data_IF_905502224799
#
_entry.id   IF_905502224799
#
_cell.length_a   1.000
_cell.length_b   1.000
_cell.length_c   1.000
_cell.angle_alpha   90.00
_cell.angle_beta   90.00
_cell.angle_gamma   90.00
#
_symmetry.space_group_name_H-M   'P 1'
#
loop_
_entity.id
_entity.type
_entity.pdbx_description
1 polymer ?
#
# COMPACT_ATOMS: atom_id res chain seq x y z
N UNK A 1 -30.72 5.60 -4.90
CA UNK A 1 -30.21 5.34 -6.14
C UNK A 1 -29.57 4.24 -6.18
N UNK A 2 -29.61 2.84 -6.84
CA UNK A 2 -28.81 1.63 -7.13
C UNK A 2 -27.38 2.25 -7.94
N UNK A 3 -26.68 2.34 -6.85
CA UNK A 3 -24.90 2.76 -8.01
C UNK A 3 -24.67 1.57 -8.10
N UNK A 4 -23.81 0.83 -9.12
CA UNK A 4 -22.95 -0.04 -8.80
C UNK A 4 -21.49 0.01 -7.72
N UNK A 5 -20.98 -0.48 -7.39
CA UNK A 5 -19.54 -0.09 -6.39
C UNK A 5 -18.58 -1.21 -7.34
N UNK A 6 -17.62 -0.54 -8.07
CA UNK A 6 -16.50 -1.45 -7.71
C UNK A 6 -15.18 -0.91 -6.12
N UNK A 7 -14.76 -2.18 -5.71
CA UNK A 7 -13.64 -2.23 -4.78
C UNK A 7 -12.35 -2.20 -5.30
N UNK A 8 -11.55 -1.37 -5.06
CA UNK A 8 -10.06 -1.23 -4.86
C UNK A 8 -9.54 -1.87 -4.06
N UNK A 9 -9.72 -3.55 -4.50
CA UNK A 9 -8.85 -3.84 -3.34
C UNK A 9 -7.28 -4.37 -3.38
N UNK A 10 -6.59 -3.46 -4.63
CA UNK A 10 -5.75 -3.60 -4.40
C UNK A 10 -4.55 -3.82 -3.58
N UNK A 11 -4.58 -3.50 -2.33
CA UNK A 11 -3.80 -3.93 -1.31
C UNK A 11 -5.04 -4.82 -0.29
N UNK A 12 -6.12 -4.46 -0.14
CA UNK A 12 -7.27 -5.12 0.90
C UNK A 12 -7.49 -6.13 0.85
N UNK A 13 -7.58 -6.76 -0.40
CA UNK A 13 -7.78 -8.08 -1.24
C UNK A 13 -7.58 -9.57 -0.74
N UNK A 14 -6.28 -9.10 -0.51
CA UNK A 14 -5.25 -9.93 0.09
C UNK A 14 -4.69 -9.79 1.37
N UNK A 15 -5.84 -9.07 2.44
CA UNK A 15 -5.12 -8.83 3.57
C UNK A 15 -6.68 -9.19 3.70
N UNK A 16 -7.56 -8.49 4.01
CA UNK A 16 -8.90 -8.61 4.89
C UNK A 16 -9.71 -9.92 5.18
N UNK A 17 -9.60 -10.92 3.90
CA UNK A 17 -10.17 -12.17 4.05
C UNK A 17 -9.02 -13.20 5.02
N UNK A 18 -8.01 -12.45 5.27
CA UNK A 18 -7.45 -13.94 6.08
C UNK A 18 -7.36 -12.87 7.56
N UNK A 19 -7.28 -11.55 7.76
CA UNK A 19 -7.05 -10.98 9.15
C UNK A 19 -8.24 -10.58 10.00
N UNK A 20 -9.23 -9.77 8.95
CA UNK A 20 -10.89 -9.88 8.98
C UNK A 20 -11.82 -10.55 8.25
N UNK A 21 -11.88 -11.95 8.73
CA UNK A 21 -12.93 -12.47 7.73
C UNK A 21 -14.30 -11.99 7.94
N UNK A 22 -14.64 -11.50 8.86
CA UNK A 22 -16.06 -11.03 9.02
C UNK A 22 -16.41 -9.08 8.69
N UNK A 23 -15.34 -8.38 8.52
CA UNK A 23 -15.47 -7.64 7.06
C UNK A 23 -16.38 -7.44 6.83
N UNK A 24 -17.66 -6.94 6.32
CA UNK A 24 -18.26 -7.18 4.69
C UNK A 24 -17.78 -6.00 3.73
N UNK A 25 -16.94 -6.40 3.38
CA UNK A 25 -16.42 -5.31 1.81
C UNK A 25 -16.50 -5.96 0.33
N UNK A 26 -17.02 -7.34 0.13
CA UNK A 26 -16.81 -8.10 -0.79
C UNK A 26 -18.53 -7.97 -1.76
N UNK A 27 -18.53 -9.06 -2.66
CA UNK A 27 -19.48 -10.06 -2.99
C UNK A 27 -21.03 -9.73 -1.82
N UNK A 28 -20.47 -10.08 -0.29
CA UNK A 28 -21.62 -9.96 0.26
C UNK A 28 -22.12 -8.79 0.55
N UNK A 29 -21.84 -7.56 0.26
CA UNK A 29 -22.58 -6.47 -0.23
C UNK A 29 -23.52 -6.05 -1.67
N UNK A 30 -24.64 -5.90 -1.41
CA UNK A 30 -25.39 -6.27 -2.68
C UNK A 30 -24.76 -5.41 -3.78
N UNK A 31 -24.35 -4.47 -3.66
CA UNK A 31 -24.52 -3.85 -5.10
C UNK A 31 -22.63 -3.69 -5.16
N UNK A 32 -21.78 -4.59 -4.41
CA UNK A 32 -20.54 -4.68 -5.13
C UNK A 32 -20.58 -5.11 -6.89
N UNK A 33 -20.27 -4.86 -7.63
CA UNK A 33 -20.26 -5.26 -8.66
C UNK A 33 -18.89 -6.65 -9.29
N UNK A 34 -17.95 -4.96 -9.24
CA UNK A 34 -16.75 -5.86 -8.99
C UNK A 34 -15.36 -5.43 -8.23
N UNK A 35 -14.32 -5.98 -8.33
CA UNK A 35 -13.22 -6.50 -7.14
C UNK A 35 -12.40 -6.30 -7.92
N UNK A 36 -10.89 -5.67 -7.74
CA UNK A 36 -9.65 -5.44 -8.16
C UNK A 36 -8.45 -6.41 -6.91
N UNK A 37 -7.62 -6.51 -7.01
CA UNK A 37 -6.48 -7.18 -6.23
C UNK A 37 -5.07 -7.20 -7.16
N UNK A 38 -4.21 -6.55 -6.47
CA UNK A 38 -3.11 -6.95 -7.24
C UNK A 38 -1.76 -7.58 -6.92
N UNK A 39 -1.68 -8.77 -6.81
CA UNK A 39 -0.55 -10.26 -7.36
C UNK A 39 0.28 -9.78 -6.51
N UNK A 40 0.91 -8.34 -6.99
CA UNK A 40 2.49 -7.90 -6.52
C UNK A 40 2.53 -6.87 -5.50
N UNK A 41 1.29 -6.84 -4.39
CA UNK A 41 1.22 -6.01 -3.18
C UNK A 41 1.79 -7.64 -2.30
N UNK A 42 0.07 -7.84 -1.87
CA UNK A 42 -0.22 -8.55 -0.68
C UNK A 42 -0.59 -9.91 -1.09
N UNK A 43 -0.53 -10.17 -2.45
CA UNK A 43 -0.40 -11.32 -3.16
C UNK A 43 0.67 -12.14 -3.40
N UNK A 44 1.74 -11.21 -2.95
CA UNK A 44 2.75 -12.42 -2.87
C UNK A 44 4.02 -13.09 -4.02
N UNK A 45 3.47 -12.14 -5.28
CA UNK A 45 4.52 -12.52 -6.74
C UNK A 45 5.35 -11.02 -6.88
N UNK A 46 5.77 -10.92 -7.75
CA UNK A 46 6.70 -10.15 -8.29
C UNK A 46 5.57 -9.07 -9.37
N UNK A 47 5.96 -7.98 -10.08
CA UNK A 47 5.05 -7.11 -10.70
C UNK A 47 4.60 -7.90 -11.86
N UNK A 48 3.88 -7.22 -12.30
CA UNK A 48 2.99 -7.97 -13.74
C UNK A 48 1.91 -8.76 -13.78
N UNK A 49 1.09 -8.65 -12.32
CA UNK A 49 -0.46 -9.59 -12.22
C UNK A 49 -1.00 -8.69 -11.39
N UNK A 50 -2.12 -8.59 -12.06
CA UNK A 50 -3.47 -7.93 -11.08
C UNK A 50 -4.93 -8.96 -11.89
N UNK A 51 -5.53 -9.16 -10.43
CA UNK A 51 -6.94 -9.55 -10.54
C UNK A 51 -7.97 -8.83 -10.57
N UNK A 52 -8.91 -8.49 -11.50
CA UNK A 52 -10.37 -8.26 -11.48
C UNK A 52 -10.99 -9.37 -11.38
N UNK A 53 -12.45 -9.81 -10.87
CA UNK A 53 -13.00 -9.99 -10.40
C UNK A 53 -14.62 -9.65 -10.52
N UNK A 54 -15.56 -9.56 -11.23
CA UNK A 54 -17.03 -9.26 -11.19
C UNK A 54 -17.68 -10.18 -10.48
N UNK A 55 -18.66 -9.75 -10.33
CA UNK A 55 -20.00 -10.56 -9.63
C UNK A 55 -20.51 -11.80 -10.06
N UNK A 56 -20.96 -11.31 -11.56
CA UNK A 56 -20.84 -12.26 -12.77
C UNK A 56 -21.10 -11.62 -14.22
N UNK A 57 -21.21 -12.61 -15.85
CA UNK A 57 -20.92 -11.99 -16.92
C UNK A 57 -21.89 -10.69 -17.00
N UNK A 58 -22.73 -10.47 -16.38
CA UNK A 58 -23.63 -9.23 -16.77
C UNK A 58 -23.08 -7.87 -16.12
N UNK A 59 -22.37 -7.84 -14.98
CA UNK A 59 -21.35 -7.06 -14.53
C UNK A 59 -20.09 -6.37 -15.56
N UNK A 60 -19.57 -7.40 -16.29
CA UNK A 60 -18.37 -6.74 -17.10
C UNK A 60 -18.91 -6.20 -18.58
N UNK A 61 -18.80 -4.49 -18.53
CA UNK A 61 -19.54 -4.10 -19.62
C UNK A 61 -18.83 -4.86 -21.52
N UNK A 62 -19.23 -5.22 -21.84
CA UNK A 62 -19.12 -6.15 -23.54
C UNK A 62 -18.26 -4.81 -24.04
N UNK A 63 -18.38 -3.79 -24.23
CA UNK A 63 -17.31 -3.15 -24.94
C UNK A 63 -16.21 -3.16 -24.67
N UNK A 64 -15.75 -3.63 -23.06
CA UNK A 64 -14.50 -4.01 -22.90
C UNK A 64 -13.57 -5.21 -23.54
N UNK A 65 -14.52 -5.94 -24.36
CA UNK A 65 -14.20 -7.00 -24.49
C UNK A 65 -13.54 -7.20 -26.08
N UNK A 66 -12.46 -7.66 -26.11
CA UNK A 66 -11.89 -7.30 -27.67
C UNK A 66 -11.55 -8.89 -27.77
N UNK A 67 -12.15 -9.10 -29.29
CA UNK A 67 -12.17 -10.68 -30.10
C UNK A 67 -10.78 -10.80 -30.86
N UNK A 68 -9.86 -11.62 -30.41
CA UNK A 68 -8.52 -11.87 -30.82
C UNK A 68 -8.73 -13.53 -31.45
N UNK A 69 -8.14 -13.69 -32.98
CA UNK A 69 -8.00 -14.58 -33.14
C UNK A 69 -7.01 -15.17 -34.15
N UNK A 70 -6.00 -14.21 -34.05
CA UNK A 70 -4.41 -14.59 -34.66
C UNK A 70 -4.08 -15.41 -33.94
N UNK A 71 -4.00 -16.28 -33.34
CA UNK A 71 -3.47 -17.17 -32.26
C UNK A 71 -4.17 -18.86 -32.54
N UNK A 72 -5.32 -18.92 -33.53
CA UNK A 72 -5.62 -19.91 -34.31
C UNK A 72 -7.03 -20.68 -33.51
N UNK A 73 -7.44 -19.23 -32.26
CA UNK A 73 -9.08 -19.70 -31.71
C UNK A 73 -9.41 -18.35 -31.67
N UNK A 74 -10.92 -17.85 -31.47
CA UNK A 74 -11.44 -16.67 -31.39
C UNK A 74 -11.21 -16.84 -29.61
N UNK A 75 -10.34 -16.00 -29.13
CA UNK A 75 -10.18 -15.78 -27.95
C UNK A 75 -10.51 -13.84 -27.03
N UNK A 76 -11.66 -13.62 -26.22
CA UNK A 76 -11.75 -12.87 -25.84
C UNK A 76 -10.40 -12.19 -24.62
N UNK A 77 -10.40 -10.98 -24.70
CA UNK A 77 -9.40 -10.08 -23.93
C UNK A 77 -9.92 -8.79 -23.73
N UNK A 78 -9.36 -7.95 -22.42
CA UNK A 78 -10.08 -6.87 -22.24
C UNK A 78 -8.64 -6.32 -21.92
N UNK A 79 -7.43 -7.16 -22.09
CA UNK A 79 -6.39 -6.16 -21.79
C UNK A 79 -5.90 -4.95 -22.73
N UNK A 80 -5.40 -3.95 -22.11
CA UNK A 80 -4.84 -2.97 -23.03
C UNK A 80 -3.55 -3.38 -23.97
N UNK A 81 -2.69 -4.03 -23.24
CA UNK A 81 -1.71 -4.35 -23.58
C UNK A 81 -1.44 -5.85 -24.38
N UNK A 82 -0.75 -6.15 -25.67
CA UNK A 82 -0.83 -7.78 -26.04
C UNK A 82 0.00 -8.81 -25.39
N UNK A 83 1.51 -8.69 -25.46
CA UNK A 83 2.27 -10.19 -25.40
C UNK A 83 2.60 -9.61 -23.34
N UNK A 84 2.34 -10.35 -23.26
CA UNK A 84 2.47 -10.57 -21.33
C UNK A 84 3.41 -11.58 -20.80
N UNK A 85 3.64 -11.59 -19.89
CA UNK A 85 4.89 -12.81 -19.51
C UNK A 85 3.58 -13.56 -18.23
N UNK A 86 3.72 -14.40 -18.67
CA UNK A 86 2.94 -15.67 -17.75
C UNK A 86 3.42 -16.01 -16.54
N UNK A 87 4.70 -15.75 -16.50
CA UNK A 87 5.33 -16.47 -15.43
C UNK A 87 4.82 -16.05 -13.51
N UNK A 88 4.38 -14.63 -13.88
CA UNK A 88 3.29 -14.39 -11.90
C UNK A 88 2.31 -14.79 -12.28
N UNK A 89 1.78 -15.05 -12.73
CA UNK A 89 0.04 -15.77 -13.32
C UNK A 89 0.72 -17.51 -12.29
N UNK A 90 1.64 -17.76 -12.83
CA UNK A 90 2.11 -19.30 -12.45
C UNK A 90 2.42 -19.10 -11.29
N UNK A 91 3.15 -18.20 -11.27
CA UNK A 91 4.01 -18.21 -9.63
C UNK A 91 2.79 -17.58 -8.34
N UNK A 92 1.86 -16.78 -8.94
CA UNK A 92 0.48 -16.65 -7.54
C UNK A 92 -0.18 -17.96 -7.48
N UNK A 93 -0.16 -18.84 -8.76
CA UNK A 93 -1.23 -20.41 -8.43
C UNK A 93 -0.14 -20.91 -7.59
N UNK A 94 1.43 -20.77 -7.72
CA UNK A 94 2.33 -21.68 -6.72
C UNK A 94 1.77 -21.23 -5.62
N UNK A 95 1.53 -19.81 -5.06
CA UNK A 95 1.96 -19.61 -3.77
C UNK A 95 0.47 -19.53 -3.35
N UNK A 96 -0.72 -19.75 -4.01
CA UNK A 96 -2.37 -20.72 -3.43
C UNK A 96 -1.63 -22.25 -3.22
N UNK A 97 -1.40 -22.57 -3.92
CA UNK A 97 -1.36 -23.79 -3.52
C UNK A 97 -0.19 -24.62 -2.24
N UNK A 98 0.87 -23.85 -2.12
CA UNK A 98 2.04 -23.70 -1.18
C UNK A 98 1.22 -23.06 -0.22
N UNK A 99 0.82 -21.69 0.34
CA UNK A 99 0.65 -21.68 1.63
C UNK A 99 -0.89 -21.84 2.03
N UNK A 100 -1.66 -21.64 0.92
CA UNK A 100 -3.12 -21.61 0.82
C UNK A 100 -4.11 -20.62 1.99
N UNK A 101 -4.93 -20.36 2.55
CA UNK A 101 -5.48 -19.99 3.58
C UNK A 101 -4.77 -19.32 4.53
N UNK A 102 -4.14 -20.39 5.45
CA UNK A 102 -3.62 -20.63 6.71
C UNK A 102 -2.18 -20.20 6.40
N UNK A 103 -1.65 -20.36 5.47
CA UNK A 103 -0.41 -19.75 5.24
C UNK A 103 -0.36 -18.55 4.87
N UNK A 104 -0.99 -17.75 4.01
CA UNK A 104 -1.75 -16.38 3.44
C UNK A 104 -2.38 -15.76 5.00
N UNK A 105 -2.77 -16.17 6.24
CA UNK A 105 -3.30 -15.49 7.34
C UNK A 105 -2.41 -15.32 7.83
N UNK A 106 -1.03 -16.08 8.36
CA UNK A 106 0.14 -16.60 9.03
C UNK A 106 0.98 -15.25 8.19
N UNK A 107 1.29 -15.00 7.09
CA UNK A 107 1.91 -13.71 6.38
C UNK A 107 1.63 -12.72 6.60
N UNK A 108 -0.03 -12.39 6.07
CA UNK A 108 -0.96 -10.85 6.44
C UNK A 108 -0.80 -10.94 8.17
N UNK A 109 -1.49 -11.81 9.19
CA UNK A 109 -1.26 -11.14 10.59
C UNK A 109 0.17 -10.69 11.02
N UNK A 110 1.41 -11.52 10.81
CA UNK A 110 2.72 -11.17 10.97
C UNK A 110 2.96 -9.60 10.42
N UNK A 111 2.58 -9.50 9.21
CA UNK A 111 2.82 -8.11 8.98
C UNK A 111 2.56 -6.82 9.55
N UNK A 112 0.51 -7.38 9.46
CA UNK A 112 -0.38 -6.45 10.46
C UNK A 112 0.37 -6.14 11.81
N UNK A 113 1.07 -6.82 12.59
CA UNK A 113 1.35 -7.38 13.86
C UNK A 113 2.75 -6.46 14.03
N UNK A 114 3.41 -6.40 12.99
CA UNK A 114 4.94 -5.39 12.80
C UNK A 114 4.16 -3.92 12.83
N UNK A 115 3.57 -3.75 11.85
CA UNK A 115 2.89 -2.49 11.15
C UNK A 115 2.60 -1.62 12.00
N UNK A 116 1.71 -2.67 12.95
CA UNK A 116 0.86 -2.30 14.58
C UNK A 116 2.26 -1.64 15.68
N UNK A 117 2.56 -2.53 15.83
CA UNK A 117 3.85 -2.19 16.67
C UNK A 117 4.71 -1.30 16.33
N UNK A 118 5.68 -1.42 15.16
CA UNK A 118 5.93 -0.36 14.63
C UNK A 118 5.53 0.84 15.00
N UNK A 119 3.97 1.46 14.38
CA UNK A 119 3.47 2.58 14.35
C UNK A 119 3.17 3.06 15.90
N UNK A 120 3.23 2.45 17.15
CA UNK A 120 2.97 2.66 18.42
C UNK A 120 4.30 2.90 18.76
N UNK A 121 5.70 2.37 18.26
CA UNK A 121 6.61 3.00 19.01
C UNK A 121 7.01 4.63 17.96
N UNK A 122 6.96 4.41 17.23
CA UNK A 122 6.73 6.05 16.28
C UNK A 122 6.66 6.94 17.22
N UNK A 123 5.15 7.19 17.68
CA UNK A 123 4.02 7.58 18.32
C UNK A 123 4.79 8.08 19.55
N UNK A 124 5.36 6.99 20.03
CA UNK A 124 6.53 7.17 21.02
C UNK A 124 7.73 8.24 21.23
N UNK A 125 8.32 8.23 19.74
CA UNK A 125 9.55 9.09 19.80
C UNK A 125 9.23 10.50 20.41
N UNK A 126 8.04 10.75 20.09
CA UNK A 126 7.68 12.28 20.39
C UNK A 126 6.90 13.70 19.48
N UNK A 127 8.10 13.76 18.58
CA UNK A 127 7.39 14.83 17.45
C UNK A 127 6.69 14.13 16.38
N UNK A 128 6.11 12.70 16.74
CA UNK A 128 4.97 12.66 15.74
C UNK A 128 3.85 12.02 15.94
N UNK A 129 2.83 12.14 14.70
CA UNK A 129 1.70 12.02 14.67
C UNK A 129 1.15 11.00 14.52
N UNK A 130 0.21 10.27 14.40
CA UNK A 130 -0.17 9.08 13.22
C UNK A 130 -1.75 9.46 12.40
N UNK A 131 -1.41 9.47 12.33
CA UNK A 131 -2.80 9.29 10.84
C UNK A 131 -3.57 8.13 11.12
N UNK A 132 -3.04 7.22 10.60
CA UNK A 132 -2.80 5.76 10.77
C UNK A 132 -2.04 4.61 11.52
N UNK A 133 -2.75 3.87 12.02
CA UNK A 133 -2.18 3.21 12.79
C UNK A 133 -1.78 1.41 12.34
N UNK A 134 -1.99 1.09 11.24
CA UNK A 134 -1.37 0.18 10.44
C UNK A 134 -1.98 -1.34 10.94
N UNK A 135 -3.53 -1.02 12.03
CA UNK A 135 -3.98 -2.24 12.17
C UNK A 135 -5.00 -2.99 11.51
N UNK A 136 -5.36 -2.17 10.47
CA UNK A 136 -6.14 -2.69 9.37
C UNK A 136 -5.76 -3.12 8.14
N UNK A 137 -4.58 -2.60 7.74
CA UNK A 137 -3.84 -3.33 6.49
C UNK A 137 -2.55 -2.67 6.81
N UNK A 138 -1.22 -3.78 6.81
CA UNK A 138 -0.02 -3.59 7.50
C UNK A 138 0.55 -2.21 6.75
N UNK A 139 0.04 -1.49 6.82
CA UNK A 139 0.42 0.20 6.05
C UNK A 139 -0.23 1.31 7.14
N UNK A 140 0.90 2.46 7.06
CA UNK A 140 0.04 3.38 8.72
C UNK A 140 1.24 4.79 7.75
N UNK A 141 0.43 5.62 8.31
CA UNK A 141 0.57 7.00 7.54
C UNK A 141 1.45 7.76 8.80
N UNK A 142 2.20 9.02 9.39
CA UNK A 142 2.65 9.64 10.45
C UNK A 142 3.15 10.78 9.74
N UNK A 143 2.78 12.18 10.72
CA UNK A 143 3.24 13.65 10.18
C UNK A 143 3.84 13.70 11.28
N UNK A 144 4.36 14.93 11.69
CA UNK A 144 4.97 15.73 12.61
C UNK A 144 3.88 16.57 13.43
N UNK A 145 4.35 16.95 14.73
CA UNK A 145 3.40 17.63 15.30
C UNK A 145 2.98 19.05 15.04
N UNK A 146 2.36 19.80 15.38
CA UNK A 146 2.16 21.51 15.18
C UNK A 146 3.76 22.02 16.24
N UNK A 147 3.92 21.71 16.82
CA UNK A 147 5.15 22.14 17.85
C UNK A 147 6.31 22.16 17.28
N UNK A 148 6.48 21.07 15.94
CA UNK A 148 8.14 21.10 15.68
C UNK A 148 8.11 21.25 14.46
N UNK A 149 8.76 23.28 14.53
CA UNK A 149 9.10 23.66 13.63
C UNK A 149 10.63 24.03 12.44
N UNK A 150 11.02 23.33 13.32
CA UNK A 150 12.53 23.79 12.36
C UNK A 150 12.87 22.46 11.40
N UNK A 151 11.75 21.50 11.13
CA UNK A 151 12.17 20.25 10.22
C UNK A 151 11.10 19.63 9.58
N UNK A 152 10.77 19.46 8.78
CA UNK A 152 9.74 18.72 7.72
C UNK A 152 10.09 17.24 7.81
N UNK A 153 8.72 16.46 7.65
CA UNK A 153 8.68 15.54 7.23
C UNK A 153 9.93 14.96 5.85
N UNK A 154 9.96 15.56 5.01
CA UNK A 154 10.89 15.82 3.71
C UNK A 154 12.45 15.49 4.69
N UNK A 155 12.32 16.38 5.20
CA UNK A 155 13.80 16.11 6.11
C UNK A 155 13.84 15.08 6.58
N UNK A 156 13.28 14.04 7.42
CA UNK A 156 12.79 13.15 8.29
C UNK A 156 13.35 12.05 7.12
N UNK A 157 12.55 11.82 6.01
CA UNK A 157 12.53 11.08 4.27
C UNK A 157 14.23 11.03 4.08
N UNK A 158 15.05 12.60 4.10
CA UNK A 158 16.41 12.59 3.80
C UNK A 158 16.77 12.44 4.41
N UNK A 159 16.95 12.29 5.71
CA UNK A 159 18.19 11.87 6.83
C UNK A 159 17.79 10.00 6.46
N UNK A 160 16.70 9.53 6.89
CA UNK A 160 16.57 8.17 6.73
C UNK A 160 17.13 7.27 5.41
N UNK A 161 16.97 8.20 4.69
CA UNK A 161 17.61 8.11 3.12
C UNK A 161 19.10 7.56 3.00
N UNK A 162 19.90 8.64 3.84
CA UNK A 162 21.06 7.97 4.60
C UNK A 162 21.39 7.03 5.34
N UNK A 163 20.43 6.46 5.77
CA UNK A 163 20.63 5.40 6.75
C UNK A 163 20.42 3.98 5.79
N UNK A 164 19.75 4.25 4.49
CA UNK A 164 19.39 3.34 3.76
C UNK A 164 17.96 2.90 3.60
N UNK A 165 16.88 3.60 4.19
CA UNK A 165 15.40 3.35 4.25
C UNK A 165 15.14 4.21 3.36
N UNK A 166 14.05 3.33 2.76
CA UNK A 166 13.09 4.84 1.61
C UNK A 166 12.04 4.96 2.30
N UNK A 167 11.66 5.73 3.04
CA UNK A 167 10.72 6.28 4.03
C UNK A 167 9.68 7.08 3.08
N UNK A 168 9.23 7.11 2.22
CA UNK A 168 8.51 7.93 1.46
C UNK A 168 7.99 8.91 2.24
N UNK A 169 7.99 10.30 2.07
CA UNK A 169 7.39 11.98 2.40
C UNK A 169 6.73 12.02 0.94
N UNK A 170 5.44 13.09 1.30
CA UNK A 170 4.56 13.24 0.39
C UNK A 170 3.41 13.81 0.65
N UNK A 171 3.09 15.32 -0.23
CA UNK A 171 2.32 16.07 0.36
C UNK A 171 0.73 15.85 -0.32
N UNK A 172 -0.30 15.91 1.00
CA UNK A 172 -1.54 15.12 0.22
C UNK A 172 -2.15 16.04 -0.69
N UNK A 173 -3.30 15.59 -1.34
CA UNK A 173 -4.10 16.63 -2.66
C UNK A 173 -4.25 18.13 -2.60
N UNK A 174 -4.84 18.74 -3.24
CA UNK A 174 -5.21 20.45 -3.42
C UNK A 174 -5.81 20.73 -2.46
N UNK A 175 -6.68 19.96 -2.02
CA UNK A 175 -7.89 20.60 -0.97
C UNK A 175 -6.99 20.38 0.75
N UNK A 176 -5.83 19.67 0.76
CA UNK A 176 -4.65 19.62 2.20
C UNK A 176 -3.58 19.61 1.70
N UNK A 177 -3.24 20.37 1.12
CA UNK A 177 -1.94 20.61 0.94
C UNK A 177 -1.11 21.31 2.09
N UNK A 178 -1.83 21.74 3.13
CA UNK A 178 -1.30 22.19 4.25
C UNK A 178 -0.33 21.25 5.15
N UNK A 179 -0.93 19.53 4.59
CA UNK A 179 -0.48 18.15 5.12
C UNK A 179 0.43 17.40 4.31
N UNK A 180 1.68 17.41 4.85
CA UNK A 180 2.18 16.09 4.61
C UNK A 180 2.41 15.09 5.41
N UNK A 181 2.95 13.75 4.76
CA UNK A 181 3.00 12.73 5.52
C UNK A 181 3.79 11.71 5.37
N UNK A 182 4.88 11.00 6.06
CA UNK A 182 5.47 10.16 5.82
C UNK A 182 4.43 8.38 6.05
N UNK A 183 5.06 7.56 4.91
CA UNK A 183 4.30 6.30 4.66
C UNK A 183 5.14 5.35 5.06
N UNK A 184 4.75 4.49 5.58
CA UNK A 184 5.20 3.04 6.47
C UNK A 184 4.48 1.69 5.03
N UNK A 185 4.59 1.34 4.50
CA UNK A 185 4.62 -0.10 4.07
C UNK A 185 5.20 -1.52 4.52
N UNK A 186 4.47 -2.30 5.31
CA UNK A 186 5.12 -3.52 6.29
C UNK A 186 4.55 -4.48 5.19
N UNK A 187 5.82 -5.48 4.38
CA UNK A 187 5.48 -6.50 3.50
C UNK A 187 6.42 -7.23 4.18
N UNK A 188 6.24 -8.82 3.46
CA UNK A 188 6.81 -9.85 3.46
C UNK A 188 8.70 -10.19 3.71
N UNK A 189 8.79 -10.18 4.13
CA UNK A 189 9.92 -9.91 4.89
C UNK A 189 10.64 -8.87 5.63
N UNK A 190 9.95 -8.04 6.27
CA UNK A 190 10.22 -6.86 7.09
C UNK A 190 9.77 -7.18 8.70
N UNK A 191 10.57 -7.62 9.05
CA UNK A 191 10.68 -8.44 10.34
C UNK A 191 10.62 -7.39 11.68
N UNK A 192 10.30 -7.83 12.90
CA UNK A 192 10.32 -7.14 14.12
C UNK A 192 11.76 -6.22 13.88
N UNK A 193 12.94 -7.00 14.22
CA UNK A 193 13.97 -6.61 14.03
C UNK A 193 14.42 -5.39 13.08
N UNK A 194 13.88 -5.51 12.07
CA UNK A 194 14.14 -4.47 11.00
C UNK A 194 12.91 -3.13 11.72
N UNK A 195 12.04 -3.42 11.94
CA UNK A 195 11.40 -2.38 12.89
C UNK A 195 12.42 -1.82 14.08
N UNK A 196 12.83 -2.42 14.79
CA UNK A 196 13.08 -2.11 16.05
C UNK A 196 14.64 -1.74 15.47
N UNK A 197 15.40 -1.46 14.21
CA UNK A 197 16.42 -0.70 13.90
C UNK A 197 16.26 0.42 13.05
N UNK A 198 14.88 0.55 12.36
CA UNK A 198 14.36 1.93 11.90
C UNK A 198 13.81 3.02 13.42
N UNK A 199 13.67 2.35 14.27
CA UNK A 199 13.16 3.26 14.80
C UNK A 199 14.71 3.58 15.98
N UNK A 200 15.32 3.16 16.17
CA UNK A 200 16.97 3.72 15.79
C UNK A 200 17.30 4.43 15.52
N UNK A 201 17.27 3.76 14.06
CA UNK A 201 17.85 4.87 13.14
C UNK A 201 17.00 6.41 13.20
N UNK A 202 15.92 6.19 13.29
CA UNK A 202 15.01 7.47 13.96
C UNK A 202 15.49 8.10 14.86
N UNK A 203 15.44 7.59 16.48
CA UNK A 203 16.18 8.28 17.66
C UNK A 203 17.59 8.79 17.07
N UNK A 204 18.19 8.49 16.53
CA UNK A 204 19.63 8.60 15.91
C UNK A 204 19.83 9.71 15.05
N UNK A 205 18.83 10.08 14.54
CA UNK A 205 18.92 11.38 13.18
C UNK A 205 17.75 12.66 13.98
N UNK A 206 16.73 11.88 14.81
CA UNK A 206 15.93 13.06 15.39
C UNK A 206 16.85 14.21 16.32
N UNK A 207 17.77 14.22 17.02
CA UNK A 207 18.48 14.97 17.57
C UNK A 207 19.24 16.18 16.45
N UNK A 208 19.48 15.38 15.74
CA UNK A 208 20.47 16.31 14.30
C UNK A 208 19.61 16.91 13.57
N UNK A 209 18.09 16.76 13.30
CA UNK A 209 17.36 17.17 12.74
C UNK A 209 16.87 18.41 13.77
N UNK A 210 16.56 18.19 14.99
CA UNK A 210 16.23 19.43 15.70
C UNK A 210 17.06 20.37 16.04
N UNK A 211 18.07 20.46 15.49
CA UNK A 211 19.15 21.43 15.71
C UNK A 211 19.34 22.27 14.48
N UNK A 212 18.77 21.61 13.45
CA UNK A 212 18.58 22.47 12.10
C UNK A 212 18.03 24.07 12.87
N UNK A 213 18.45 25.11 11.58
CA UNK A 213 17.74 26.27 11.99
C UNK A 213 16.43 26.41 10.99
N UNK A 214 15.38 27.00 11.37
CA UNK A 214 13.89 26.41 10.75
C UNK A 214 13.85 26.81 9.41
N UNK A 215 13.18 25.72 8.66
CA UNK A 215 13.71 25.86 7.09
C UNK A 215 13.20 27.11 6.61
N UNK A 216 13.90 28.43 6.08
CA UNK A 216 12.98 29.51 5.39
C UNK A 216 12.28 29.14 4.39
N UNK A 217 11.41 29.39 4.25
CA UNK A 217 10.07 29.39 3.51
C UNK A 217 10.54 29.93 2.16
N UNK A 218 11.15 29.35 1.72
CA UNK A 218 11.53 29.47 0.01
C UNK A 218 9.86 28.68 -0.26
N UNK A 219 9.32 29.40 -1.23
CA UNK A 219 8.15 28.69 -1.82
C UNK A 219 8.44 27.65 -2.62
N UNK A 220 8.72 26.54 -2.43
CA UNK A 220 9.05 25.11 -3.01
C UNK A 220 7.82 25.26 -4.36
N UNK A 221 7.85 26.03 -5.49
CA UNK A 221 7.39 25.77 -6.48
C UNK A 221 7.69 24.26 -7.19
N UNK A 222 6.45 23.35 -6.69
CA UNK A 222 6.85 22.37 -7.93
C UNK A 222 7.04 20.76 -7.58
N UNK A 223 5.82 19.97 -7.09
CA UNK A 223 6.03 18.74 -7.24
C UNK A 223 6.75 18.07 -7.91
N UNK A 224 7.73 17.30 -7.66
CA UNK A 224 8.64 16.71 -8.95
C UNK A 224 7.85 15.34 -8.95
N UNK A 225 6.71 15.25 -8.80
CA UNK A 225 5.77 13.74 -8.95
C UNK A 225 3.83 14.19 -8.78
N UNK A 226 3.94 14.81 -10.43
CA UNK A 226 2.74 15.38 -10.63
C UNK A 226 2.52 13.85 -11.78
N UNK A 227 1.85 12.66 -11.03
CA UNK A 227 1.33 11.26 -12.10
C UNK A 227 0.09 10.77 -11.42
#
# INVERSE_FOLDING_TARGET
MDIPVHVDGASGAFVAPFVDPDLAWDFRLPRVASINASGHKYGLVHPGVGWVVWRDAAALPEELIFWVNYLGDNMPTFALNFSRPGSQVVAQYYNFLRLGFEGYRRVQAYARDVATRLSAQIAELGPFELLTRGDELPVFAFTLKDEVENYTVFDVSNAMRERGWQLPAYTFPENRTDLAALRVVVRRGFTHDMADMLIHDLERQLPRLQKQPAPVHDEVSGSAFAH
#
